data_IF_085464658999
#
_entry.id   IF_085464658999
#
_cell.length_a   1.000
_cell.length_b   1.000
_cell.length_c   1.000
_cell.angle_alpha   90.00
_cell.angle_beta   90.00
_cell.angle_gamma   90.00
#
_symmetry.space_group_name_H-M   'P 1'
#
loop_
_entity.id
_entity.type
_entity.pdbx_description
1 polymer ?
#
# COMPACT_ATOMS: atom_id res chain seq x y z
N UNK A 1 -4.80 6.62 -10.99
CA UNK A 1 -5.36 7.23 -9.05
C UNK A 1 -4.81 7.36 -8.12
N UNK A 2 -3.99 5.96 -7.77
CA UNK A 2 -3.24 5.93 -6.55
C UNK A 2 -1.51 6.99 -6.83
N UNK A 3 -1.09 5.93 -8.13
CA UNK A 3 0.15 6.76 -8.91
C UNK A 3 -0.43 8.20 -9.14
N UNK A 4 -1.31 8.64 -9.58
CA UNK A 4 -1.25 9.97 -9.88
C UNK A 4 -1.32 10.74 -9.04
N UNK A 5 -2.13 9.91 -7.43
CA UNK A 5 -1.99 11.29 -6.13
C UNK A 5 -0.32 10.98 -5.98
N UNK A 6 0.41 10.10 -6.09
CA UNK A 6 1.99 10.07 -5.78
C UNK A 6 2.70 11.27 -6.32
N UNK A 7 2.48 11.44 -7.61
CA UNK A 7 2.98 11.92 -8.99
C UNK A 7 2.51 13.24 -8.57
N UNK A 8 1.29 13.72 -8.02
CA UNK A 8 0.90 14.83 -7.44
C UNK A 8 1.71 15.97 -6.77
N UNK A 9 2.10 14.52 -5.31
CA UNK A 9 2.69 15.41 -4.22
C UNK A 9 4.20 14.66 -4.40
N UNK A 10 5.42 14.58 -5.43
CA UNK A 10 6.06 13.70 -6.04
C UNK A 10 7.52 15.19 -5.36
N UNK A 11 7.33 16.33 -6.01
CA UNK A 11 7.95 17.08 -5.23
C UNK A 11 8.18 17.15 -4.23
N UNK A 12 7.14 16.85 -2.93
CA UNK A 12 7.59 16.71 -1.29
C UNK A 12 8.20 15.31 -1.30
N UNK A 13 7.27 14.30 -1.97
CA UNK A 13 7.40 12.88 -1.48
C UNK A 13 9.04 12.27 -1.68
N UNK A 14 9.61 12.95 -3.38
CA UNK A 14 10.82 12.43 -3.72
C UNK A 14 12.16 13.78 -3.11
N UNK A 15 11.81 14.50 -2.44
CA UNK A 15 12.69 15.90 -1.81
C UNK A 15 13.87 14.98 -1.27
N UNK A 16 15.41 15.16 -1.23
CA UNK A 16 16.10 15.30 -0.67
C UNK A 16 16.53 15.63 0.64
N UNK A 17 16.02 16.76 1.59
CA UNK A 17 16.14 17.45 2.70
C UNK A 17 15.04 16.64 3.59
N UNK A 18 14.50 15.53 3.45
CA UNK A 18 13.62 14.71 3.83
C UNK A 18 14.06 13.68 4.16
N UNK A 19 14.44 13.57 5.86
CA UNK A 19 14.54 11.85 6.10
C UNK A 19 13.65 10.82 5.33
N UNK A 20 14.05 9.51 5.31
CA UNK A 20 13.53 8.24 4.61
C UNK A 20 12.70 8.13 5.61
N UNK A 21 12.87 8.41 6.80
CA UNK A 21 11.45 7.81 7.92
C UNK A 21 10.31 8.50 7.80
N UNK A 22 10.35 9.80 7.72
CA UNK A 22 9.22 10.87 7.53
C UNK A 22 8.70 10.34 6.10
N UNK A 23 9.36 10.77 4.79
CA UNK A 23 8.58 10.19 3.72
C UNK A 23 7.69 8.90 4.23
N UNK A 24 8.52 7.84 4.25
CA UNK A 24 7.52 6.48 4.77
C UNK A 24 6.09 6.87 5.40
N UNK A 25 5.79 7.66 6.91
CA UNK A 25 5.11 8.19 7.13
C UNK A 25 3.90 9.23 6.48
N UNK A 26 4.89 9.70 5.69
CA UNK A 26 3.69 10.79 4.68
C UNK A 26 3.25 10.04 3.48
N UNK A 27 3.87 8.74 2.55
CA UNK A 27 3.59 8.10 1.73
C UNK A 27 2.49 6.90 2.57
N UNK A 28 2.49 6.59 3.71
CA UNK A 28 1.51 6.01 4.30
C UNK A 28 0.48 6.84 4.44
N UNK A 29 0.50 8.43 5.45
CA UNK A 29 -0.93 9.28 5.11
C UNK A 29 -1.77 9.43 3.73
N UNK A 30 -0.89 9.72 2.99
CA UNK A 30 -1.42 10.11 1.29
C UNK A 30 -1.80 9.19 0.62
N UNK A 31 -0.89 8.39 0.57
CA UNK A 31 -1.05 7.31 -0.64
C UNK A 31 -1.48 6.14 -0.16
N UNK A 32 -1.16 5.50 1.22
CA UNK A 32 -2.18 4.39 1.58
C UNK A 32 -3.04 4.73 1.89
N UNK A 33 -3.54 5.84 2.40
CA UNK A 33 -5.23 5.99 2.84
C UNK A 33 -6.18 6.13 1.17
N UNK A 34 -5.67 6.55 0.54
CA UNK A 34 -6.66 6.62 -0.60
C UNK A 34 -6.48 5.33 -1.24
N UNK A 35 -5.17 4.41 -1.68
CA UNK A 35 -5.15 2.89 -1.71
C UNK A 35 -6.52 1.95 -1.18
N UNK A 36 -6.28 1.99 0.42
CA UNK A 36 -7.09 1.31 1.51
C UNK A 36 -8.66 1.60 1.01
N UNK A 37 -9.02 2.97 1.33
CA UNK A 37 -10.26 3.21 0.60
C UNK A 37 -10.80 2.88 -0.80
N UNK A 38 -10.15 2.58 -1.86
CA UNK A 38 -10.27 2.01 -3.19
C UNK A 38 -10.48 0.69 -3.13
N UNK A 39 -9.09 -0.17 -2.13
CA UNK A 39 -9.61 -1.15 -1.75
C UNK A 39 -10.91 -2.05 -1.09
N UNK A 40 -11.50 -1.12 -0.16
CA UNK A 40 -12.73 -1.64 0.11
C UNK A 40 -13.78 -2.02 -0.54
N UNK A 41 -14.06 -1.19 -1.87
CA UNK A 41 -14.90 -1.36 -3.01
C UNK A 41 -14.20 -2.71 -3.30
N UNK A 42 -12.85 -2.96 -3.77
CA UNK A 42 -12.25 -3.80 -4.74
C UNK A 42 -12.63 -5.57 -4.18
N UNK A 43 -13.07 -6.21 -5.10
CA UNK A 43 -13.09 -8.04 -5.03
C UNK A 43 -11.46 -7.92 -5.38
N UNK A 44 -10.76 -9.22 -4.43
CA UNK A 44 -9.51 -9.48 -3.89
C UNK A 44 -9.27 -11.02 -4.89
N UNK A 45 -9.06 -10.61 -6.59
CA UNK A 45 -8.57 -11.28 -7.28
C UNK A 45 -7.03 -11.19 -7.12
N UNK A 46 -6.57 -12.73 -7.67
CA UNK A 46 -5.21 -12.58 -7.70
C UNK A 46 -4.80 -11.60 -8.46
N UNK A 47 -4.92 -10.81 -9.81
CA UNK A 47 -4.72 -10.11 -10.59
C UNK A 47 -4.48 -8.77 -9.50
N UNK A 48 -5.41 -8.38 -8.62
CA UNK A 48 -5.41 -6.80 -8.21
C UNK A 48 -4.69 -7.39 -6.86
N UNK A 49 -4.23 -8.26 -6.63
CA UNK A 49 -3.63 -8.66 -5.38
C UNK A 49 -2.01 -8.44 -5.79
N UNK A 50 -1.62 -8.91 -7.22
CA UNK A 50 -0.47 -8.92 -8.20
C UNK A 50 0.12 -7.37 -8.05
N UNK A 51 -1.37 -6.51 -8.67
CA UNK A 51 -1.22 -5.05 -8.83
C UNK A 51 -0.72 -4.26 -7.77
N UNK A 52 -1.53 -4.44 -6.75
CA UNK A 52 -1.13 -3.78 -5.50
C UNK A 52 0.55 -4.29 -4.60
N UNK A 53 0.91 -5.45 -4.59
CA UNK A 53 2.51 -5.92 -4.38
C UNK A 53 3.10 -4.62 -5.78
N UNK A 54 2.96 -4.89 -6.53
CA UNK A 54 3.73 -4.20 -7.74
C UNK A 54 3.56 -2.51 -7.69
N UNK A 55 2.69 -2.45 -7.14
CA UNK A 55 2.43 -0.90 -6.83
C UNK A 55 2.89 0.00 -5.35
N UNK A 56 3.30 -0.96 -4.74
CA UNK A 56 3.67 -0.98 -2.99
C UNK A 56 5.56 -0.99 -3.33
N UNK A 57 5.57 -1.60 -4.41
CA UNK A 57 7.47 -1.61 -4.89
C UNK A 57 7.71 -0.44 -5.63
N UNK A 58 6.43 -0.27 -6.30
CA UNK A 58 6.76 0.86 -7.24
C UNK A 58 6.86 2.60 -6.34
N UNK A 59 6.32 2.29 -5.79
CA UNK A 59 6.12 3.46 -4.68
C UNK A 59 7.30 3.55 -3.57
N UNK A 60 8.08 2.04 -3.45
CA UNK A 60 9.03 2.13 -2.30
C UNK A 60 10.40 2.61 -3.47
N UNK A 61 10.18 2.21 -4.55
CA UNK A 61 11.50 2.76 -5.60
C UNK A 61 11.52 3.96 -6.24
N UNK A 62 10.32 4.73 -5.64
CA UNK A 62 10.31 6.14 -6.50
C UNK A 62 11.02 7.01 -4.82
N UNK A 63 10.34 6.68 -4.13
CA UNK A 63 10.58 6.95 -2.61
C UNK A 63 12.16 7.18 -2.64
N UNK A 64 12.93 5.77 -2.91
CA UNK A 64 14.60 5.54 -2.68
C UNK A 64 15.30 6.15 -3.85
N UNK A 65 14.45 6.78 -4.99
CA UNK A 65 14.63 7.49 -6.10
C UNK A 65 15.81 6.76 -6.77
N UNK A 66 15.43 5.49 -6.89
CA UNK A 66 15.87 4.25 -7.86
C UNK A 66 15.40 4.99 -9.17
N UNK A 67 16.46 4.81 -10.28
CA UNK A 67 17.08 5.41 -11.89
C UNK A 67 15.90 4.10 -12.14
N UNK A 68 15.10 4.20 -13.28
CA UNK A 68 14.11 2.83 -14.29
C UNK A 68 15.31 2.06 -14.56
N UNK A 69 16.18 2.81 -14.67
CA UNK A 69 17.48 1.92 -14.95
C UNK A 69 18.43 0.80 -14.59
N UNK A 70 17.88 1.67 -13.09
CA UNK A 70 19.06 0.99 -11.98
C UNK A 70 18.29 -0.78 -11.94
N UNK A 71 19.08 -1.31 -12.48
CA UNK A 71 18.54 -3.13 -11.83
C UNK A 71 18.81 -3.53 -10.54
N UNK A 72 17.75 -3.01 -10.03
CA UNK A 72 17.84 -3.33 -8.55
C UNK A 72 16.88 -4.52 -8.17
N UNK A 73 17.02 -5.08 -7.18
CA UNK A 73 15.86 -6.36 -7.07
C UNK A 73 15.24 -6.36 -6.44
N UNK A 74 13.91 -6.39 -5.97
CA UNK A 74 12.51 -6.08 -5.23
C UNK A 74 13.13 -6.50 -3.70
N UNK A 75 14.11 -7.19 -3.09
CA UNK A 75 14.83 -7.57 -1.83
C UNK A 75 15.38 -6.86 -1.55
N UNK A 76 16.23 -6.15 -2.53
CA UNK A 76 16.92 -5.09 -1.99
C UNK A 76 16.75 -3.70 -1.61
N UNK A 77 15.00 -3.38 -2.61
CA UNK A 77 14.62 -2.53 -2.30
C UNK A 77 14.04 -2.23 -0.90
N UNK A 78 13.50 -3.40 -0.46
CA UNK A 78 13.01 -4.33 0.86
C UNK A 78 13.96 -3.64 2.06
N UNK A 79 15.03 -4.08 1.67
CA UNK A 79 16.27 -3.67 2.45
C UNK A 79 16.67 -2.47 2.83
N UNK A 80 16.80 -1.77 1.84
CA UNK A 80 17.26 -0.81 2.24
C UNK A 80 16.11 0.65 2.37
N UNK A 81 14.51 0.51 2.51
CA UNK A 81 13.47 1.14 3.24
C UNK A 81 13.69 0.67 4.80
N UNK A 82 14.11 -0.20 5.02
CA UNK A 82 13.66 -1.23 5.92
C UNK A 82 12.62 -1.16 6.45
N UNK A 83 11.64 -1.88 5.79
CA UNK A 83 10.50 -2.76 5.51
C UNK A 83 9.76 -3.45 5.01
N UNK A 84 9.00 -4.30 5.49
CA UNK A 84 8.37 -5.89 4.73
C UNK A 84 7.20 -4.78 3.86
N UNK A 85 6.68 -5.81 2.58
CA UNK A 85 5.30 -5.35 2.09
C UNK A 85 4.34 -5.65 3.46
N UNK A 86 3.56 -4.15 3.22
CA UNK A 86 2.47 -4.20 4.51
C UNK A 86 0.96 -3.62 3.69
N UNK A 87 1.04 -3.99 2.31
CA UNK A 87 -0.50 -3.18 1.98
C UNK A 87 -1.33 -4.59 1.87
N UNK A 88 -0.79 -5.06 1.09
CA UNK A 88 -1.99 -6.76 0.91
C UNK A 88 -2.29 -7.06 2.21
N UNK A 89 -1.31 -7.13 3.34
CA UNK A 89 -1.45 -7.97 4.81
C UNK A 89 -2.61 -6.73 5.36
N UNK A 90 -2.51 -5.65 5.18
CA UNK A 90 -3.45 -4.55 5.61
C UNK A 90 -5.40 -4.98 5.32
N UNK A 91 -4.85 -4.71 3.77
CA UNK A 91 -6.63 -5.16 2.80
C UNK A 91 -6.88 -6.44 3.86
N UNK A 92 -6.43 -7.39 3.48
CA UNK A 92 -6.92 -8.99 3.92
C UNK A 92 -7.60 -8.91 5.31
N UNK A 93 -6.57 -8.35 6.23
CA UNK A 93 -7.14 -8.01 7.30
C UNK A 93 -8.32 -7.27 7.54
N UNK A 94 -8.29 -5.80 6.89
CA UNK A 94 -9.26 -5.49 7.16
C UNK A 94 -10.88 -5.36 6.11
N UNK A 95 -10.83 -6.27 5.44
CA UNK A 95 -12.01 -6.90 4.63
C UNK A 95 -12.42 -8.40 5.58
N UNK A 96 -11.30 -8.83 6.56
CA UNK A 96 -11.52 -10.30 7.28
C UNK A 96 -12.05 -9.88 8.54
N UNK A 97 -11.73 -8.50 9.32
CA UNK A 97 -12.16 -7.95 10.17
C UNK A 97 -13.49 -7.27 10.11
N UNK A 98 -14.48 -6.37 8.88
CA UNK A 98 -15.34 -6.41 8.19
C UNK A 98 -16.32 -7.38 8.27
N UNK A 99 -16.03 -8.85 7.61
CA UNK A 99 -16.96 -9.57 7.36
C UNK A 99 -17.45 -10.42 8.99
N UNK A 100 -16.15 -10.56 9.77
CA UNK A 100 -16.09 -10.81 11.25
C UNK A 100 -17.19 -10.09 12.06
N UNK A 101 -17.10 -8.43 11.53
CA UNK A 101 -18.40 -7.58 12.59
C UNK A 101 -19.53 -7.61 11.90
N UNK A 102 -19.70 -8.00 10.52
CA UNK A 102 -20.79 -9.10 10.30
C UNK A 102 -21.53 -9.97 10.39
N UNK A 103 -20.68 -10.91 10.95
CA UNK A 103 -20.68 -12.12 11.32
C UNK A 103 -21.16 -11.76 12.71
N UNK A 104 -20.74 -11.14 13.53
CA UNK A 104 -21.34 -10.86 15.13
C UNK A 104 -22.70 -10.32 15.14
N UNK A 105 -22.50 -10.02 14.18
CA UNK A 105 -24.04 -8.59 14.11
C UNK A 105 -25.47 -9.26 14.23
N UNK A 106 -26.16 -9.21 15.20
CA UNK A 106 -27.69 -10.09 15.40
C UNK A 106 -28.13 -9.85 14.04
N UNK A 107 -28.47 -9.22 12.97
CA UNK A 107 -28.59 -9.00 11.80
C UNK A 107 -28.89 -10.30 10.68
N UNK A 108 -27.58 -11.53 10.71
CA UNK A 108 -27.43 -12.50 10.31
C UNK A 108 -26.91 -13.78 11.07
N UNK A 109 -27.99 -13.96 11.94
CA UNK A 109 -27.84 -15.22 12.75
C UNK A 109 -28.03 -15.99 11.80
N UNK A 110 -26.38 -17.33 11.00
CA UNK A 110 -26.77 -17.78 10.30
C UNK A 110 -26.77 -19.78 11.20
N UNK A 111 -26.37 -19.40 12.39
CA UNK A 111 -26.34 -20.49 13.17
C UNK A 111 -27.88 -20.29 14.05
N UNK A 112 -28.85 -20.89 13.81
CA UNK A 112 -29.76 -21.57 14.70
C UNK A 112 -29.35 -22.54 15.81
#
# INVERSE_FOLDING_TARGET
MTKTTFMKMKSFLCNNHLSLELTKRMVKCYVWSVLLYRAEVWTLKVSIMNKMEALEMWVHRRMLKIPGTARKTNEKVLRNVNKDRELLKTVKHQKMSYLGYILKGSRYKIFN
#
